data_IF_383487260714
#
_entry.id   IF_383487260714
#
_cell.length_a   1.000
_cell.length_b   1.000
_cell.length_c   1.000
_cell.angle_alpha   90.00
_cell.angle_beta   90.00
_cell.angle_gamma   90.00
#
_symmetry.space_group_name_H-M   'P 1'
#
loop_
_entity.id
_entity.type
_entity.pdbx_description
1 polymer ?
#
# COMPACT_ATOMS: atom_id res chain seq x y z
N UNK A 1 15.59 21.16 32.45
CA UNK A 1 15.77 20.05 31.50
C UNK A 1 14.18 20.65 30.80
N UNK A 2 13.37 21.46 30.79
CA UNK A 2 12.01 21.54 30.29
C UNK A 2 11.80 22.31 28.81
N UNK A 3 12.69 23.04 28.73
CA UNK A 3 12.53 23.54 27.33
C UNK A 3 12.73 23.09 26.44
N UNK A 4 12.88 21.58 25.91
CA UNK A 4 13.42 20.65 25.00
C UNK A 4 12.21 20.07 24.60
N UNK A 5 11.60 19.46 26.02
CA UNK A 5 9.96 18.83 25.86
C UNK A 5 9.56 19.76 25.11
N UNK A 6 8.68 20.81 25.88
CA UNK A 6 7.63 21.84 25.13
C UNK A 6 8.34 21.80 23.53
N UNK A 7 9.16 22.12 22.78
CA UNK A 7 9.52 22.32 21.36
C UNK A 7 9.73 20.85 21.25
N UNK A 8 9.23 20.10 21.04
CA UNK A 8 9.58 18.61 20.48
C UNK A 8 7.85 18.65 20.64
N UNK A 9 7.24 18.61 21.64
CA UNK A 9 5.39 18.89 21.95
C UNK A 9 5.08 19.75 20.04
N UNK A 10 5.09 21.07 20.15
CA UNK A 10 5.55 21.76 19.42
C UNK A 10 5.45 21.46 18.04
N UNK A 11 6.65 20.93 17.91
CA UNK A 11 6.88 20.25 16.68
C UNK A 11 6.54 19.10 15.94
N UNK A 12 6.16 17.76 17.17
CA UNK A 12 5.58 16.78 16.36
C UNK A 12 3.91 17.04 16.16
N UNK A 13 3.20 18.28 16.94
CA UNK A 13 1.87 18.51 16.64
C UNK A 13 2.01 19.46 15.16
N UNK A 14 2.77 19.77 14.59
CA UNK A 14 3.56 20.39 13.57
C UNK A 14 3.22 19.50 12.58
N UNK A 15 3.70 18.05 12.46
CA UNK A 15 4.07 17.22 11.90
C UNK A 15 2.39 16.36 11.71
N UNK A 16 1.68 16.54 12.97
CA UNK A 16 0.43 15.79 13.35
C UNK A 16 -0.76 16.69 12.18
N UNK A 17 -0.37 18.01 12.41
CA UNK A 17 -1.17 18.88 11.04
C UNK A 17 -0.83 18.97 9.95
N UNK A 18 0.28 18.62 9.29
CA UNK A 18 0.48 18.26 7.88
C UNK A 18 -0.09 17.03 7.76
N UNK A 19 -0.30 15.68 8.48
CA UNK A 19 -0.55 14.41 8.44
C UNK A 19 -1.74 14.52 8.11
N UNK A 20 -2.58 14.95 8.85
CA UNK A 20 -4.17 15.76 8.89
C UNK A 20 -4.71 16.75 7.45
N UNK A 21 -4.05 17.45 6.93
CA UNK A 21 -4.12 18.69 5.97
C UNK A 21 -4.37 17.39 4.65
N UNK A 22 -3.54 16.57 4.36
CA UNK A 22 -3.44 15.99 2.97
C UNK A 22 -2.74 16.57 2.26
N UNK A 23 -1.67 17.96 2.49
CA UNK A 23 -0.69 18.42 1.61
C UNK A 23 0.84 18.02 1.51
N UNK A 24 1.25 17.60 0.28
CA UNK A 24 2.53 17.66 -0.15
C UNK A 24 3.28 17.93 0.74
N UNK A 25 4.49 17.60 1.56
CA UNK A 25 5.59 17.71 2.34
C UNK A 25 6.01 19.50 1.87
N UNK A 26 5.68 19.90 0.46
CA UNK A 26 6.48 21.01 -0.01
C UNK A 26 5.09 22.07 -0.53
N UNK A 27 4.34 21.71 -0.48
CA UNK A 27 3.01 22.92 -0.18
C UNK A 27 2.80 23.15 1.25
N UNK A 28 2.58 22.07 1.94
CA UNK A 28 2.58 22.60 3.47
C UNK A 28 3.62 23.60 4.09
N UNK A 29 5.45 23.13 3.31
CA UNK A 29 6.03 23.99 3.67
C UNK A 29 6.54 25.67 3.27
N UNK A 30 5.43 25.51 2.14
CA UNK A 30 5.06 26.56 1.42
C UNK A 30 4.26 27.64 1.60
N UNK A 31 2.86 26.90 2.90
CA UNK A 31 1.52 27.81 3.66
C UNK A 31 2.22 28.27 4.83
N UNK A 32 3.37 27.41 5.09
CA UNK A 32 4.07 27.45 6.69
C UNK A 32 5.33 28.04 6.42
N UNK A 33 5.87 28.95 6.09
CA UNK A 33 7.45 29.29 5.69
C UNK A 33 8.01 28.99 7.03
N UNK A 34 7.84 29.30 7.96
CA UNK A 34 8.02 28.75 9.58
C UNK A 34 8.34 27.46 10.08
N UNK A 35 7.82 26.52 9.11
CA UNK A 35 7.96 24.98 9.71
C UNK A 35 9.00 24.54 8.47
N UNK A 36 9.37 25.68 7.58
CA UNK A 36 10.44 24.58 6.23
C UNK A 36 11.72 23.89 6.90
N UNK A 37 12.68 25.11 7.78
CA UNK A 37 13.85 24.74 7.93
C UNK A 37 14.14 23.65 8.71
N UNK A 38 12.78 23.52 9.49
CA UNK A 38 13.65 21.98 10.41
C UNK A 38 12.23 21.03 10.46
N UNK A 39 11.44 21.27 9.53
CA UNK A 39 10.40 20.33 9.21
C UNK A 39 10.76 19.04 9.11
N UNK A 40 11.55 18.66 7.78
CA UNK A 40 11.85 17.47 7.48
C UNK A 40 12.83 16.75 8.40
N UNK A 41 13.55 17.34 9.20
CA UNK A 41 14.39 16.71 10.33
C UNK A 41 13.43 16.61 11.26
N UNK A 42 12.41 17.16 11.39
CA UNK A 42 11.65 16.32 12.54
C UNK A 42 10.24 15.08 12.13
N UNK A 43 10.19 15.39 11.07
CA UNK A 43 9.18 14.17 10.26
C UNK A 43 10.52 13.00 10.48
N UNK A 44 11.64 13.16 9.89
CA UNK A 44 12.60 12.22 10.05
C UNK A 44 12.49 11.22 11.43
N UNK A 45 12.12 12.46 12.69
CA UNK A 45 12.62 11.94 14.17
C UNK A 45 11.35 11.48 14.32
N UNK A 46 10.25 11.50 13.71
CA UNK A 46 8.69 11.28 14.12
C UNK A 46 8.14 9.76 13.01
N UNK A 47 9.15 10.10 11.98
CA UNK A 47 9.11 8.31 11.71
C UNK A 47 9.96 7.87 12.21
N UNK A 48 11.14 7.66 12.39
CA UNK A 48 11.76 6.67 13.42
C UNK A 48 11.19 6.92 14.63
N UNK A 49 10.44 7.52 15.64
CA UNK A 49 9.49 7.27 16.67
C UNK A 49 8.61 6.47 16.44
N UNK A 50 7.87 6.17 15.97
CA UNK A 50 6.32 5.57 14.93
C UNK A 50 6.30 3.94 14.35
N UNK A 51 7.38 4.18 13.33
CA UNK A 51 7.86 2.73 12.57
C UNK A 51 8.53 2.13 13.63
N UNK A 52 8.09 0.73 13.70
CA UNK A 52 9.15 -0.25 14.18
C UNK A 52 10.52 -0.18 13.63
N UNK A 53 11.72 -0.82 13.91
CA UNK A 53 12.83 -0.47 13.31
C UNK A 53 13.14 -1.44 11.91
N UNK A 54 12.74 -0.75 11.13
CA UNK A 54 12.86 -1.05 9.70
C UNK A 54 14.50 -1.59 9.38
N UNK A 55 14.93 -2.75 9.21
CA UNK A 55 15.63 -2.92 9.15
C UNK A 55 16.71 -1.98 8.12
N UNK A 56 18.13 -1.10 7.98
CA UNK A 56 18.44 -0.66 7.52
C UNK A 56 18.22 -0.80 5.84
N UNK A 57 18.33 -2.47 5.79
CA UNK A 57 18.65 -2.80 4.25
C UNK A 57 17.14 -3.13 4.04
N UNK A 58 16.31 -2.01 4.11
CA UNK A 58 15.36 -2.83 3.57
C UNK A 58 14.17 -0.97 3.41
N UNK A 59 14.74 -0.29 3.14
CA UNK A 59 14.95 1.36 3.18
C UNK A 59 14.79 1.53 1.71
N UNK A 60 14.31 1.08 1.21
CA UNK A 60 13.78 1.33 -0.42
C UNK A 60 12.79 2.46 -1.19
N UNK A 61 12.99 3.75 -1.08
CA UNK A 61 12.27 4.83 -1.20
C UNK A 61 11.39 4.67 -2.26
N UNK A 62 11.25 3.30 -3.18
CA UNK A 62 11.05 3.53 -3.98
C UNK A 62 9.78 2.30 -3.75
N UNK A 63 9.74 1.54 -3.03
CA UNK A 63 9.63 -0.03 -2.83
C UNK A 63 7.72 -0.18 -2.89
N UNK A 64 6.92 -0.60 -3.88
CA UNK A 64 5.09 -0.54 -3.79
C UNK A 64 4.70 -1.34 -3.07
N UNK A 65 3.60 -1.01 -2.06
CA UNK A 65 3.06 -1.26 -0.91
C UNK A 65 2.18 -2.71 -1.38
N UNK A 66 3.11 -3.73 -0.92
CA UNK A 66 2.20 -4.78 -1.23
C UNK A 66 1.08 -5.13 -0.60
N UNK A 67 -0.07 -4.53 -1.14
CA UNK A 67 -1.56 -4.79 -0.39
C UNK A 67 -1.75 -5.74 -0.42
N UNK A 68 -2.13 -6.76 0.62
CA UNK A 68 -2.34 -8.00 0.78
C UNK A 68 -4.16 -7.18 0.36
N UNK A 69 -4.74 -7.92 -1.06
CA UNK A 69 -5.87 -7.97 -1.14
C UNK A 69 -6.52 -9.12 0.07
N UNK A 70 -7.91 -8.83 0.11
CA UNK A 70 -8.29 -10.28 0.95
C UNK A 70 -8.37 -10.88 -0.05
N UNK A 71 -8.44 -12.23 0.13
CA UNK A 71 -8.15 -13.57 -0.92
C UNK A 71 -9.35 -12.84 -2.65
N UNK A 72 -8.47 -12.91 -3.16
CA UNK A 72 -9.07 -12.95 -4.54
C UNK A 72 -10.33 -13.67 -4.44
N UNK A 73 -11.71 -12.89 -4.48
CA UNK A 73 -13.02 -13.25 -4.40
C UNK A 73 -12.63 -14.68 -5.35
N UNK A 74 -13.04 -15.55 -4.53
CA UNK A 74 -12.09 -17.02 -5.04
C UNK A 74 -12.68 -16.91 -6.14
N UNK A 75 -11.57 -17.20 -7.69
CA UNK A 75 -11.90 -17.43 -8.77
C UNK A 75 -12.07 -18.91 -8.72
N UNK A 76 -13.39 -19.43 -8.72
CA UNK A 76 -13.84 -20.80 -7.94
C UNK A 76 -12.47 -22.16 -8.21
N UNK A 77 -12.29 -22.25 -7.08
CA UNK A 77 -11.10 -24.18 -7.87
C UNK A 77 -12.63 -24.59 -8.66
N UNK A 78 -11.64 -24.53 -10.17
CA UNK A 78 -11.81 -24.64 -11.58
C UNK A 78 -12.94 -26.07 -11.21
N UNK A 79 -13.86 -25.48 -11.88
CA UNK A 79 -14.73 -26.66 -11.54
C UNK A 79 -14.81 -27.84 -12.81
N UNK A 80 -14.66 -27.17 -14.03
CA UNK A 80 -14.03 -28.58 -15.20
C UNK A 80 -12.69 -27.57 -16.16
N UNK A 81 -12.17 -27.97 -16.74
CA UNK A 81 -11.36 -27.92 -18.19
C UNK A 81 -11.46 -28.79 -18.98
N UNK A 82 -11.40 -28.22 -20.45
CA UNK A 82 -11.49 -29.00 -21.95
C UNK A 82 -9.64 -28.44 -22.38
N UNK A 83 -8.83 -29.85 -22.51
CA UNK A 83 -8.11 -29.52 -23.08
C UNK A 83 -8.12 -30.19 -24.71
N UNK A 84 -7.61 -29.31 -25.73
CA UNK A 84 -7.53 -29.36 -27.08
C UNK A 84 -6.42 -29.97 -27.45
N UNK A 85 -6.53 -31.05 -28.76
CA UNK A 85 -5.74 -31.52 -29.37
C UNK A 85 -4.31 -30.50 -29.86
N UNK A 86 -4.95 -29.16 -29.80
CA UNK A 86 -4.15 -28.26 -29.94
C UNK A 86 -3.46 -27.62 -29.00
N UNK A 87 -3.15 -27.98 -27.43
CA UNK A 87 -2.53 -27.73 -26.79
C UNK A 87 -3.25 -26.22 -25.90
N UNK A 88 -4.49 -25.86 -26.63
CA UNK A 88 -5.70 -24.68 -25.74
C UNK A 88 -6.24 -25.65 -25.22
N UNK A 89 -6.42 -24.47 -23.81
CA UNK A 89 -6.91 -24.97 -22.94
C UNK A 89 -8.32 -24.09 -22.52
N UNK A 90 -9.83 -24.22 -22.16
CA UNK A 90 -10.50 -23.82 -21.59
C UNK A 90 -11.05 -24.21 -20.08
N UNK A 91 -11.39 -23.04 -19.09
CA UNK A 91 -11.47 -23.33 -17.97
C UNK A 91 -12.75 -22.86 -17.03
N UNK A 92 -13.49 -23.66 -16.67
CA UNK A 92 -14.52 -23.19 -16.38
C UNK A 92 -14.72 -23.04 -14.85
N UNK A 93 -14.79 -22.08 -14.30
CA UNK A 93 -15.30 -21.32 -12.55
C UNK A 93 -16.81 -21.16 -12.06
N UNK A 94 -17.77 -21.72 -12.87
CA UNK A 94 -18.86 -21.83 -12.22
C UNK A 94 -19.39 -24.00 -12.96
N UNK A 95 -20.42 -24.68 -12.39
CA UNK A 95 -20.74 -25.11 -12.82
C UNK A 95 -21.35 -25.10 -14.28
N UNK A 96 -21.28 -26.51 -14.99
CA UNK A 96 -21.62 -26.24 -16.59
C UNK A 96 -22.23 -27.55 -16.60
N UNK A 97 -22.86 -27.85 -17.43
CA UNK A 97 -23.89 -29.14 -18.18
C UNK A 97 -23.01 -29.86 -18.78
N UNK A 98 -23.03 -31.20 -18.82
CA UNK A 98 -22.51 -31.89 -19.93
C UNK A 98 -23.23 -32.10 -21.20
N UNK A 99 -24.12 -31.48 -21.61
CA UNK A 99 -24.46 -30.89 -22.79
C UNK A 99 -24.26 -29.91 -23.41
N UNK A 100 -23.50 -29.13 -22.74
CA UNK A 100 -22.68 -27.99 -23.36
C UNK A 100 -21.25 -27.80 -23.51
N UNK A 101 -20.79 -29.08 -22.38
CA UNK A 101 -19.00 -28.87 -23.05
C UNK A 101 -19.48 -30.15 -24.63
N UNK A 102 -19.89 -30.73 -24.33
CA UNK A 102 -20.38 -31.44 -25.64
C UNK A 102 -20.24 -30.57 -27.28
N UNK A 103 -20.93 -29.21 -27.46
CA UNK A 103 -21.00 -28.36 -28.33
C UNK A 103 -19.30 -28.03 -28.52
N UNK A 104 -18.78 -27.63 -27.38
CA UNK A 104 -17.66 -27.35 -27.28
C UNK A 104 -16.55 -28.40 -27.66
N UNK A 105 -16.53 -29.10 -28.06
CA UNK A 105 -15.92 -30.59 -28.04
C UNK A 105 -15.79 -31.01 -29.70
N UNK A 106 -16.77 -30.59 -30.38
CA UNK A 106 -16.62 -30.37 -31.89
C UNK A 106 -15.29 -29.91 -32.26
#
# INVERSE_FOLDING_TARGET
MKKNQALQEAKLAMIRRWEESGLSQKQFCENEPRASNNFHYWLKKYRDLNEEPIDPHQRNPGKFIKLKTETPISSGSVFSEIIFANGNRIKFYNPVDVSQLKQLAV
#
